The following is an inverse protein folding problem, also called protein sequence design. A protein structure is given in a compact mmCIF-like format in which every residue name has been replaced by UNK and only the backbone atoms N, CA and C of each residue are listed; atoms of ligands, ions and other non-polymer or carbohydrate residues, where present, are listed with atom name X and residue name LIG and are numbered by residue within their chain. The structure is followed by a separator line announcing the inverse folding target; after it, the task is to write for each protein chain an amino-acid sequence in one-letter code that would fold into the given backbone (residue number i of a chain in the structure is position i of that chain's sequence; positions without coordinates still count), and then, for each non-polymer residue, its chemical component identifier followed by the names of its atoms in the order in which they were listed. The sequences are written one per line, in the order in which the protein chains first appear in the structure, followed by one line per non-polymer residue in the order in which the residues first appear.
data_IF_774656486199
#
_entry.id   IF_774656486199
#
_cell.length_a   1.000
_cell.length_b   1.000
_cell.length_c   1.000
_cell.angle_alpha   90.00
_cell.angle_beta   90.00
_cell.angle_gamma   90.00
#
_symmetry.space_group_name_H-M   'P 1'
#
loop_
_entity.id
_entity.type
_entity.pdbx_description
1 polymer ?
#
# COMPACT_ATOMS: atom_id res chain seq x y z
N UNK A 1 -5.70 10.41 9.05
CA UNK A 1 -5.53 9.74 9.94
C UNK A 1 -4.12 9.06 10.59
N UNK A 2 -3.47 10.52 10.67
CA UNK A 2 -2.44 10.50 11.57
C UNK A 2 -2.50 10.70 13.22
N UNK A 3 -3.32 11.38 13.40
CA UNK A 3 -4.12 11.16 15.04
C UNK A 3 -4.62 9.60 15.11
N UNK A 4 -5.23 9.02 14.37
CA UNK A 4 -5.35 7.78 14.46
C UNK A 4 -4.49 6.55 14.77
N UNK A 5 -3.05 6.80 13.80
CA UNK A 5 -1.87 6.32 13.82
C UNK A 5 -1.23 6.91 15.03
N UNK A 6 -1.48 7.87 16.23
CA UNK A 6 -0.98 8.20 16.87
C UNK A 6 -0.97 7.79 18.14
N UNK A 7 -2.81 7.71 18.34
CA UNK A 7 -3.50 6.31 19.58
C UNK A 7 -3.44 4.88 19.41
N UNK A 8 -2.73 4.88 18.31
CA UNK A 8 -3.20 3.10 18.36
C UNK A 8 -1.86 2.24 18.59
N UNK A 9 -0.64 2.75 18.52
CA UNK A 9 0.80 2.22 19.06
C UNK A 9 2.09 2.75 19.36
N UNK A 10 2.62 2.56 20.19
CA UNK A 10 3.58 3.11 20.61
C UNK A 10 5.07 2.55 20.41
N UNK A 11 4.75 1.39 18.86
CA UNK A 11 5.80 0.89 17.79
C UNK A 11 4.70 0.82 16.56
N UNK A 12 5.07 0.81 15.52
CA UNK A 12 4.50 0.79 13.94
C UNK A 12 5.55 0.42 13.16
N UNK A 13 5.17 -0.21 12.13
CA UNK A 13 6.19 -0.13 10.73
C UNK A 13 5.38 -0.05 9.60
N UNK A 14 5.99 1.06 8.65
CA UNK A 14 5.04 0.93 7.50
C UNK A 14 6.23 0.61 6.10
N UNK A 15 5.93 0.23 5.15
CA UNK A 15 6.39 -0.03 3.89
C UNK A 15 6.41 1.56 2.86
N UNK A 16 7.62 1.42 2.18
CA UNK A 16 7.75 2.40 1.15
C UNK A 16 7.58 2.46 -0.24
N UNK A 17 7.23 1.12 -0.52
CA UNK A 17 7.68 0.63 -1.68
C UNK A 17 6.06 0.90 -2.64
N UNK A 18 4.93 0.57 -1.42
CA UNK A 18 3.78 0.79 -2.58
C UNK A 18 3.11 2.61 -2.51
N UNK A 19 2.75 2.86 -1.38
CA UNK A 19 1.55 4.37 -1.44
C UNK A 19 2.57 5.78 -1.28
N UNK A 20 3.83 5.13 -1.03
CA UNK A 20 5.35 6.69 -0.95
C UNK A 20 5.77 6.19 -2.36
N UNK A 21 5.32 5.09 -3.24
CA UNK A 21 5.86 4.96 -4.59
C UNK A 21 7.62 4.80 -4.10
N UNK A 22 8.05 4.30 -3.37
CA UNK A 22 9.67 3.74 -3.43
C UNK A 22 9.79 2.29 -4.50
N UNK A 23 9.04 1.66 -4.85
CA UNK A 23 9.25 0.85 -5.83
C UNK A 23 9.43 -0.89 -4.80
N UNK A 24 9.26 -1.63 -5.62
CA UNK A 24 10.14 -2.72 -5.23
C UNK A 24 11.43 -2.59 -5.04
N UNK A 25 11.71 -2.91 -3.82
CA UNK A 25 13.21 -3.90 -2.75
C UNK A 25 13.58 -2.45 -2.12
N UNK A 26 12.35 -1.22 -2.03
CA UNK A 26 12.67 0.23 -0.80
C UNK A 26 12.21 -0.30 0.71
N UNK A 27 13.10 0.12 1.44
CA UNK A 27 13.02 -0.64 2.70
C UNK A 27 12.19 -0.28 3.50
N UNK A 28 11.41 -0.47 4.44
CA UNK A 28 10.52 -0.50 5.43
C UNK A 28 11.29 0.47 6.53
N UNK A 29 10.16 1.48 7.12
CA UNK A 29 10.49 2.06 8.16
C UNK A 29 9.73 1.88 9.48
N UNK A 30 10.68 1.60 10.86
CA UNK A 30 10.01 1.07 11.95
C UNK A 30 9.49 2.67 13.00
N UNK A 31 8.25 2.75 13.42
CA UNK A 31 8.75 4.22 14.06
C UNK A 31 8.38 3.39 15.59
N UNK A 32 9.37 4.08 17.00
CA UNK A 32 8.90 4.13 18.37
C UNK A 32 8.83 4.97 19.09
N UNK A 33 7.67 5.28 19.69
CA UNK A 33 7.27 6.59 20.85
C UNK A 33 8.70 7.16 21.48
N UNK A 34 8.96 7.79 21.76
CA UNK A 34 10.41 8.39 21.95
C UNK A 34 10.35 8.02 23.93
N UNK A 35 8.81 7.35 24.95
CA UNK A 35 8.75 7.39 25.77
C UNK A 35 8.79 5.92 25.95
N UNK A 36 9.39 5.12 24.48
CA UNK A 36 9.18 3.39 24.29
C UNK A 36 10.40 3.27 23.92
N UNK A 37 11.68 4.06 23.53
CA UNK A 37 12.74 3.69 23.10
C UNK A 37 13.53 2.65 24.36
N UNK A 38 13.45 2.71 25.72
CA UNK A 38 13.69 1.47 26.18
C UNK A 38 13.38 0.45 25.86
N UNK A 39 12.52 0.10 25.27
CA UNK A 39 12.19 -1.19 24.74
C UNK A 39 13.47 -2.90 24.57
N UNK A 40 13.17 -3.38 25.47
CA UNK A 40 14.37 -4.63 24.73
C UNK A 40 14.15 -4.52 22.62
N UNK A 41 15.16 -4.92 22.70
CA UNK A 41 15.04 -5.02 20.50
C UNK A 41 15.46 -6.86 20.68
N UNK A 42 14.82 -7.59 20.79
CA UNK A 42 14.85 -8.92 20.84
C UNK A 42 16.20 -9.61 19.63
N UNK A 43 16.73 -8.45 18.53
CA UNK A 43 16.87 -8.73 17.73
C UNK A 43 18.23 -7.50 17.61
N UNK A 44 19.08 -7.63 18.35
CA UNK A 44 20.55 -6.62 19.21
C UNK A 44 21.00 -6.34 17.41
N UNK A 45 21.52 -7.38 17.06
CA UNK A 45 22.60 -7.29 15.85
C UNK A 45 23.72 -5.94 15.88
N UNK A 46 24.65 -6.09 15.33
CA UNK A 46 25.80 -5.40 15.44
C UNK A 46 25.88 -3.97 15.31
N UNK A 47 24.77 -3.64 14.50
CA UNK A 47 24.48 -1.82 14.33
C UNK A 47 23.48 -1.49 15.66
N UNK A 48 22.86 -1.98 16.51
CA UNK A 48 22.09 -1.61 17.49
C UNK A 48 22.73 -1.26 18.64
N UNK A 49 24.15 -1.61 18.69
CA UNK A 49 24.91 -1.34 19.90
C UNK A 49 25.60 0.20 20.44
N UNK A 50 25.64 0.12 20.99
CA UNK A 50 26.22 1.58 21.23
C UNK A 50 27.60 2.02 20.87
N UNK A 51 28.69 0.82 20.85
CA UNK A 51 29.45 1.10 19.92
C UNK A 51 29.90 0.17 18.81
N UNK A 52 28.90 0.09 17.79
CA UNK A 52 29.37 -1.01 17.01
C UNK A 52 30.21 -1.38 16.13
N UNK A 53 31.60 -0.36 16.13
CA UNK A 53 32.79 -0.69 15.57
C UNK A 53 33.96 -1.21 16.43
N UNK A 54 33.52 -1.08 17.98
CA UNK A 54 34.70 -1.83 18.93
C UNK A 54 34.27 -3.75 18.78
N UNK A 55 33.13 -4.35 18.31
CA UNK A 55 33.44 -5.63 17.62
C UNK A 55 33.23 -6.40 18.76
N UNK A 56 33.12 -5.45 20.03
CA UNK A 56 32.62 -6.10 21.52
C UNK A 56 30.74 -6.72 21.74
N UNK A 57 31.01 -8.31 21.98
CA UNK A 57 29.77 -8.69 21.93
C UNK A 57 29.27 -8.30 23.21
N UNK A 58 29.87 -7.63 24.30
CA UNK A 58 29.19 -7.35 25.53
C UNK A 58 28.93 -5.94 25.54
N UNK A 59 28.76 -5.43 24.66
CA UNK A 59 28.75 -3.64 23.75
C UNK A 59 26.95 -3.32 24.18
N UNK A 60 26.37 -2.80 25.00
CA UNK A 60 25.24 -2.24 25.85
C UNK A 60 24.65 -1.77 24.76
N UNK A 61 23.17 -2.28 24.36
CA UNK A 61 22.52 -1.51 23.41
C UNK A 61 22.62 -0.15 23.25
N UNK A 62 22.53 -0.04 21.61
CA UNK A 62 22.79 2.15 21.67
C UNK A 62 21.57 2.54 22.39
N UNK A 63 21.67 3.69 22.55
CA UNK A 63 20.45 4.63 23.25
C UNK A 63 19.37 5.09 21.94
N UNK A 64 17.93 5.23 22.47
CA UNK A 64 17.08 5.67 21.35
C UNK A 64 16.52 4.89 20.41
N UNK A 65 16.15 5.11 19.46
CA UNK A 65 16.18 4.18 18.12
C UNK A 65 16.70 3.94 17.54
N UNK A 66 18.08 3.97 17.53
CA UNK A 66 19.14 3.27 17.39
C UNK A 66 19.69 2.00 17.26
N UNK A 67 18.90 1.31 18.86
CA UNK A 67 19.01 0.08 19.15
C UNK A 67 18.20 -0.95 17.99
N UNK A 68 16.93 -0.39 17.36
CA UNK A 68 16.66 -0.69 16.46
C UNK A 68 16.62 -1.39 15.16
N UNK A 69 18.39 -0.65 15.03
CA UNK A 69 19.08 -0.93 13.74
C UNK A 69 19.71 -2.03 14.17
N UNK A 70 19.53 -2.79 13.30
CA UNK A 70 19.71 -4.56 13.50
C UNK A 70 21.47 -4.71 12.78
N UNK A 71 21.22 -3.78 11.47
CA UNK A 71 22.62 -4.13 10.49
C UNK A 71 22.87 -3.08 9.89
N UNK A 72 23.64 -3.06 8.39
CA UNK A 72 23.72 -2.15 7.98
C UNK A 72 22.74 -1.75 6.85
N UNK A 73 22.21 -0.07 6.72
CA UNK A 73 21.33 0.59 6.25
C UNK A 73 21.46 0.08 4.71
N UNK A 74 20.07 -0.47 4.00
CA UNK A 74 20.51 -0.67 2.70
C UNK A 74 20.38 0.69 1.62
N UNK A 75 21.35 1.38 1.80
CA UNK A 75 21.62 3.39 1.41
C UNK A 75 21.40 3.52 -0.27
N UNK A 76 21.51 2.49 -0.98
CA UNK A 76 21.14 2.53 -2.26
C UNK A 76 19.71 2.15 -2.46
N UNK A 77 18.87 1.42 -2.08
CA UNK A 77 17.51 1.04 -1.94
C UNK A 77 16.91 2.30 -0.93
N UNK A 78 17.20 3.07 0.22
CA UNK A 78 17.07 3.78 1.08
C UNK A 78 17.27 5.33 0.19
N UNK A 79 18.01 5.57 -0.45
CA UNK A 79 18.25 6.80 -1.82
C UNK A 79 17.07 6.11 -3.03
N UNK A 80 17.17 5.56 -3.46
CA UNK A 80 15.98 5.33 -4.68
C UNK A 80 14.29 5.21 -3.85
N UNK A 81 14.33 5.49 -2.59
CA UNK A 81 13.26 5.88 -2.40
C UNK A 81 12.50 7.63 -2.42
N UNK A 82 13.86 8.27 -2.72
CA UNK A 82 13.54 9.77 -2.66
C UNK A 82 12.59 10.55 -4.02
N UNK A 83 13.15 10.09 -4.55
CA UNK A 83 12.53 10.37 -5.78
C UNK A 83 10.87 10.52 -5.62
N UNK A 84 10.04 9.41 -5.23
CA UNK A 84 8.64 8.85 -4.85
C UNK A 84 8.61 9.77 -4.42
N UNK A 85 9.40 9.63 -2.76
CA UNK A 85 8.53 10.55 -1.76
C UNK A 85 8.95 12.33 -2.55
N UNK A 86 9.68 12.90 -3.24
CA UNK A 86 9.71 14.14 -4.17
C UNK A 86 8.34 14.60 -4.88
N UNK A 87 7.95 13.53 -5.20
CA UNK A 87 6.71 13.39 -5.70
C UNK A 87 5.59 13.45 -4.67
N UNK A 88 5.51 12.89 -3.96
CA UNK A 88 4.11 13.12 -3.38
C UNK A 88 4.37 14.40 -2.53
N UNK A 89 5.70 14.81 -1.68
CA UNK A 89 5.93 16.01 -1.24
C UNK A 89 5.46 17.10 -2.60
N UNK A 90 5.69 17.52 -3.70
CA UNK A 90 5.34 18.86 -4.51
C UNK A 90 3.37 18.63 -4.53
N UNK A 91 3.16 17.17 -4.95
CA UNK A 91 1.97 17.32 -5.08
C UNK A 91 0.86 17.44 -3.95
N UNK A 92 1.70 17.23 -3.00
CA UNK A 92 0.79 17.41 -0.98
C UNK A 92 0.15 16.23 -1.13
N UNK A 93 0.11 15.79 0.27
CA UNK A 93 -0.60 14.38 0.50
C UNK A 93 -2.16 14.81 0.72
N UNK A 94 -2.45 15.67 0.76
CA UNK A 94 -4.03 15.93 0.94
C UNK A 94 -4.56 16.08 -0.32
N UNK A 95 -3.63 16.62 -1.31
CA UNK A 95 -4.33 16.60 -3.06
C UNK A 95 -4.50 15.10 -3.08
N UNK A 96 -3.47 14.29 -2.80
CA UNK A 96 -3.32 12.97 -3.61
C UNK A 96 -4.20 12.25 -2.70
N UNK A 97 -4.27 12.41 -1.54
CA UNK A 97 -5.77 11.99 -0.75
C UNK A 97 -7.24 12.16 -1.15
N UNK A 98 -7.31 13.45 -1.75
CA UNK A 98 -8.69 13.68 -2.23
C UNK A 98 -8.81 12.89 -3.47
N UNK A 99 -7.95 13.35 -4.17
CA UNK A 99 -8.05 12.04 -6.23
C UNK A 99 -8.21 10.77 -5.92
N UNK A 100 -7.42 10.31 -4.35
CA UNK A 100 -7.87 8.73 -4.60
C UNK A 100 -9.17 8.64 -3.80
N UNK A 101 -9.32 9.44 -3.16
CA UNK A 101 -11.03 9.07 -2.94
C UNK A 101 -12.17 9.62 -4.02
N UNK A 102 -11.79 10.53 -4.86
CA UNK A 102 -12.41 10.49 -6.21
C UNK A 102 -11.95 9.51 -6.97
N UNK A 103 -10.68 8.69 -7.55
CA UNK A 103 -10.89 7.64 -8.55
C UNK A 103 -11.76 6.21 -8.16
N UNK A 104 -11.47 5.82 -6.11
CA UNK A 104 -12.11 4.75 -6.12
C UNK A 104 -13.53 4.84 -6.26
N UNK A 105 -14.24 6.24 -5.31
CA UNK A 105 -16.01 6.46 -6.14
C UNK A 105 -15.99 6.57 -7.50
N UNK A 106 -15.18 7.11 -7.77
CA UNK A 106 -15.94 7.02 -9.69
C UNK A 106 -16.21 5.27 -9.90
N UNK A 107 -15.33 4.43 -9.40
CA UNK A 107 -14.86 2.83 -9.71
C UNK A 107 -16.44 2.38 -9.34
N UNK A 108 -16.31 2.64 -7.96
CA UNK A 108 -17.36 2.23 -7.00
C UNK A 108 -18.93 2.73 -7.93
N UNK A 109 -19.02 4.12 -8.23
CA UNK A 109 -20.37 4.34 -8.71
C UNK A 109 -20.62 3.32 -10.15
N UNK A 110 -19.28 3.00 -10.90
CA UNK A 110 -19.24 2.14 -12.24
C UNK A 110 -19.77 0.94 -11.97
N UNK A 111 -19.12 0.41 -10.50
CA UNK A 111 -19.55 -1.06 -10.21
C UNK A 111 -21.36 -1.42 -9.81
N UNK A 112 -21.72 -0.14 -9.70
CA UNK A 112 -23.19 -0.29 -9.19
C UNK A 112 -23.87 -0.25 -10.31
N UNK A 113 -23.71 0.77 -11.56
CA UNK A 113 -24.40 1.13 -12.46
C UNK A 113 -23.67 0.14 -13.25
N UNK A 114 -22.89 -0.63 -13.49
CA UNK A 114 -22.55 -1.63 -14.92
C UNK A 114 -22.39 -3.03 -14.64
N UNK A 115 -21.92 -3.54 -13.53
CA UNK A 115 -20.67 -4.12 -13.27
C UNK A 115 -21.96 -5.45 -11.91
N UNK A 116 -23.12 -4.46 -11.59
CA UNK A 116 -24.09 -5.41 -10.70
C UNK A 116 -24.29 -6.32 -11.01
N UNK A 117 -24.97 -5.88 -12.59
CA UNK A 117 -25.92 -6.89 -13.12
C UNK A 117 -24.83 -7.71 -13.59
N UNK A 118 -23.62 -8.02 -13.52
CA UNK A 118 -23.08 -9.27 -14.18
C UNK A 118 -22.23 -9.60 -13.21
N UNK A 119 -23.27 -10.00 -11.40
CA UNK A 119 -22.83 -10.74 -10.89
C UNK A 119 -21.80 -9.45 -9.64
N UNK A 120 -21.26 -8.54 -9.96
CA UNK A 120 -20.35 -7.81 -9.10
C UNK A 120 -20.70 -7.29 -7.81
N UNK A 121 -20.07 -7.29 -6.42
CA UNK A 121 -20.31 -6.83 -5.58
C UNK A 121 -19.56 -6.12 -4.62
N UNK A 122 -19.36 -4.62 -4.64
CA UNK A 122 -18.19 -3.84 -4.01
C UNK A 122 -18.53 -4.44 -2.69
N UNK A 123 -17.15 -4.87 -1.97
CA UNK A 123 -17.18 -5.11 -0.38
C UNK A 123 -16.59 -4.32 0.01
N UNK A 124 -15.88 -3.22 -0.18
CA UNK A 124 -14.72 -2.20 0.72
C UNK A 124 -16.09 -1.20 1.54
N UNK A 125 -15.88 -0.48 2.47
CA UNK A 125 -16.82 0.33 2.88
C UNK A 125 -16.94 1.65 1.92
N UNK A 126 -18.44 2.23 2.02
CA UNK A 126 -18.67 3.14 1.07
C UNK A 126 -17.93 4.28 1.04
N UNK A 127 -18.11 4.34 2.77
CA UNK A 127 -17.30 5.46 3.64
C UNK A 127 -15.88 5.99 2.95
N UNK A 128 -15.43 6.72 2.53
CA UNK A 128 -13.97 6.99 2.64
C UNK A 128 -13.12 6.99 3.09
N UNK A 129 -13.53 7.61 4.47
CA UNK A 129 -12.90 7.46 5.95
C UNK A 129 -12.10 5.99 6.17
N UNK A 130 -13.25 4.87 5.77
CA UNK A 130 -12.84 3.55 6.17
C UNK A 130 -11.91 3.09 5.30
N UNK A 131 -11.86 3.61 4.20
CA UNK A 131 -11.14 2.87 2.82
C UNK A 131 -9.73 3.15 2.41
N UNK A 132 -8.99 2.11 1.84
CA UNK A 132 -7.39 2.67 1.17
C UNK A 132 -7.81 3.35 -0.03
N UNK A 133 -6.82 3.22 -1.00
CA UNK A 133 -6.73 3.94 -2.69
C UNK A 133 -6.96 1.84 -3.40
N UNK A 134 -7.60 1.69 -2.56
CA UNK A 134 -8.52 -0.25 -3.31
C UNK A 134 -9.74 0.01 -2.93
N UNK A 135 -10.39 -1.04 -4.22
CA UNK A 135 -11.36 -1.30 -3.65
C UNK A 135 -12.11 -2.63 -4.35
N UNK A 136 -11.99 -3.53 -3.32
CA UNK A 136 -12.54 -5.00 -3.38
C UNK A 136 -13.67 -5.06 -4.03
N UNK A 137 -13.87 -5.81 -5.17
CA UNK A 137 -14.85 -6.33 -5.60
C UNK A 137 -15.35 -7.90 -5.60
N UNK A 138 -15.90 -8.42 -5.35
CA UNK A 138 -16.63 -9.89 -5.08
C UNK A 138 -16.95 -10.22 -7.07
N UNK A 139 -16.88 -11.55 -7.20
CA UNK A 139 -17.46 -12.21 -8.34
C UNK A 139 -16.99 -13.63 -8.03
N UNK A 140 -18.04 -14.54 -8.25
CA UNK A 140 -18.24 -15.79 -8.34
C UNK A 140 -17.02 -16.23 -8.83
N UNK A 141 -16.66 -16.47 -9.94
CA UNK A 141 -15.58 -16.43 -11.25
C UNK A 141 -14.62 -15.47 -10.73
N UNK A 142 -14.03 -14.84 -9.72
CA UNK A 142 -13.16 -14.01 -9.57
C UNK A 142 -11.89 -14.28 -10.12
N UNK A 143 -11.46 -15.32 -9.67
CA UNK A 143 -10.16 -16.11 -10.48
C UNK A 143 -10.33 -15.71 -12.09
N UNK A 144 -10.92 -16.42 -12.76
CA UNK A 144 -11.16 -17.09 -14.03
C UNK A 144 -11.18 -15.14 -14.68
N UNK A 145 -12.11 -14.10 -14.16
CA UNK A 145 -12.71 -12.88 -14.60
C UNK A 145 -10.83 -11.87 -14.86
N UNK A 146 -10.29 -12.59 -13.59
CA UNK A 146 -9.07 -11.76 -13.39
C UNK A 146 -7.59 -11.90 -13.94
N UNK A 147 -7.79 -13.52 -14.59
CA UNK A 147 -6.69 -14.03 -15.56
C UNK A 147 -7.18 -13.66 -16.93
N UNK A 148 -8.55 -13.45 -17.20
CA UNK A 148 -8.85 -12.93 -18.52
C UNK A 148 -8.65 -11.34 -18.54
N UNK A 149 -8.84 -10.58 -17.63
CA UNK A 149 -8.53 -8.94 -17.46
C UNK A 149 -7.06 -9.09 -17.25
N UNK A 150 -5.78 -9.60 -17.35
CA UNK A 150 -4.67 -9.93 -17.12
C UNK A 150 -4.13 -10.22 -19.03
N UNK A 151 -4.53 -11.68 -18.96
CA UNK A 151 -4.25 -11.48 -20.48
C UNK A 151 -4.71 -10.99 -22.12
N UNK A 152 -6.19 -10.77 -22.06
CA UNK A 152 -6.50 -10.01 -22.92
C UNK A 152 -6.90 -8.82 -22.97
N UNK A 153 -6.97 -8.24 -21.51
CA UNK A 153 -7.34 -6.63 -21.25
C UNK A 153 -6.15 -5.93 -21.32
N UNK A 154 -5.29 -6.36 -20.81
CA UNK A 154 -4.16 -5.53 -20.05
C UNK A 154 -4.23 -4.35 -19.23
N UNK A 155 -5.48 -5.23 -18.20
CA UNK A 155 -5.98 -4.73 -16.93
C UNK A 155 -5.23 -5.46 -15.33
N UNK A 156 -4.65 -5.67 -14.42
CA UNK A 156 -4.09 -6.29 -13.41
C UNK A 156 -4.79 -6.06 -11.96
N UNK A 157 -5.65 -6.62 -11.65
CA UNK A 157 -5.90 -6.69 -10.76
C UNK A 157 -5.43 -7.63 -9.92
N UNK A 158 -6.11 -7.41 -8.31
CA UNK A 158 -5.15 -8.44 -7.52
C UNK A 158 -6.27 -9.36 -6.93
N UNK A 159 -6.17 -10.78 -7.46
CA UNK A 159 -6.82 -11.60 -6.47
C UNK A 159 -6.50 -12.19 -5.16
N UNK A 160 -7.65 -12.15 -4.56
CA UNK A 160 -7.50 -12.65 -3.54
C UNK A 160 -8.93 -13.94 -2.98
N UNK A 161 -8.53 -14.39 -2.92
CA UNK A 161 -8.97 -16.35 -3.08
C UNK A 161 -10.12 -16.04 -1.77
N UNK A 162 -11.28 -17.12 -1.84
CA UNK A 162 -11.88 -17.03 -2.70
C UNK A 162 -12.31 -16.82 -4.30
N UNK A 163 -13.01 -15.14 -3.89
CA UNK A 163 -13.79 -14.50 -5.02
C UNK A 163 -13.95 -13.23 -5.01
N UNK A 164 -12.46 -12.89 -4.76
CA UNK A 164 -12.29 -10.71 -3.99
C UNK A 164 -11.54 -11.10 -5.71
N UNK A 165 -11.42 -9.61 -6.28
CA UNK A 165 -10.61 -8.91 -7.23
C UNK A 165 -10.48 -7.28 -6.56
N UNK A 166 -9.56 -7.24 -6.22
CA UNK A 166 -9.02 -5.78 -6.12
C UNK A 166 -8.35 -4.94 -6.79
N UNK A 167 -8.73 -3.88 -6.98
CA UNK A 167 -8.38 -2.61 -8.25
C UNK A 167 -7.68 -1.20 -7.46
N UNK A 168 -6.39 -1.30 -7.36
CA UNK A 168 -5.63 -0.12 -6.92
C UNK A 168 -5.54 0.69 -7.39
N UNK A 169 -5.51 2.18 -7.28
CA UNK A 169 -5.68 3.35 -7.86
C UNK A 169 -4.42 4.05 -7.32
N UNK A 170 -3.21 4.55 -8.27
CA UNK A 170 -2.26 5.36 -8.05
C UNK A 170 -2.31 6.61 -7.95
N UNK A 171 -2.67 7.51 -6.94
CA UNK A 171 -3.70 8.66 -7.55
C UNK A 171 -2.82 10.31 -8.28
N UNK A 172 -1.04 9.66 -8.02
CA UNK A 172 -0.49 10.22 -8.89
C UNK A 172 -0.14 10.38 -10.37
N UNK A 173 -0.94 9.12 -10.67
CA UNK A 173 -0.58 8.79 -12.25
C UNK A 173 -2.10 8.47 -13.08
N UNK A 174 -2.93 7.59 -12.08
CA UNK A 174 -4.16 7.19 -12.61
C UNK A 174 -5.27 8.33 -13.13
N UNK A 175 -5.94 8.08 -14.19
CA UNK A 175 -6.38 9.27 -14.34
C UNK A 175 -8.18 8.59 -14.16
N UNK A 176 -8.80 9.77 -14.46
CA UNK A 176 -10.95 9.01 -14.32
C UNK A 176 -10.76 8.45 -15.73
N UNK A 177 -10.65 8.78 -17.12
CA UNK A 177 -10.55 8.05 -18.01
C UNK A 177 -10.25 6.51 -18.22
N UNK A 178 -8.55 6.25 -17.33
CA UNK A 178 -8.07 4.76 -17.42
C UNK A 178 -9.64 4.27 -16.34
N UNK A 179 -10.20 4.21 -14.87
CA UNK A 179 -11.11 4.27 -14.33
C UNK A 179 -12.22 3.64 -15.14
N UNK A 180 -13.26 4.47 -16.49
CA UNK A 180 -14.30 3.98 -16.65
C UNK A 180 -13.36 3.54 -18.15
N UNK A 181 -12.21 3.49 -18.63
CA UNK A 181 -11.42 2.19 -19.29
C UNK A 181 -11.52 0.82 -18.85
N UNK A 182 -11.04 0.80 -17.45
CA UNK A 182 -10.90 -0.13 -16.78
C UNK A 182 -12.36 -1.08 -16.60
N UNK A 183 -13.26 -0.47 -16.56
CA UNK A 183 -14.89 -0.82 -16.06
C UNK A 183 -15.61 -1.34 -17.48
N UNK A 184 -14.94 -0.64 -18.96
CA UNK A 184 -15.46 -0.95 -19.54
C UNK A 184 -14.74 -2.68 -20.53
N UNK A 185 -13.19 -2.72 -20.09
CA UNK A 185 -12.80 -3.80 -20.06
C UNK A 185 -13.35 -5.41 -19.12
N UNK A 186 -13.57 -4.59 -18.35
CA UNK A 186 -14.33 -5.70 -17.19
C UNK A 186 -15.60 -6.28 -18.04
N UNK A 187 -16.17 -5.00 -18.16
CA UNK A 187 -17.65 -5.77 -19.21
C UNK A 187 -17.47 -6.63 -20.10
N UNK A 188 -16.83 -6.80 -20.92
CA UNK A 188 -16.19 -7.31 -22.35
C UNK A 188 -15.21 -8.48 -21.69
N UNK A 189 -14.69 -8.52 -21.03
CA UNK A 189 -14.43 -9.95 -20.06
C UNK A 189 -15.31 -10.66 -20.16
N UNK A 190 -16.29 -10.28 -18.93
CA UNK A 190 -17.45 -11.12 -18.33
C UNK A 190 -18.39 -11.31 -19.84
N UNK A 191 -18.78 -10.47 -20.64
CA UNK A 191 -19.71 -10.86 -21.57
C UNK A 191 -19.16 -12.02 -22.49
N UNK A 192 -17.59 -12.47 -22.62
CA UNK A 192 -16.80 -13.51 -23.12
C UNK A 192 -17.03 -14.53 -22.59
N UNK A 193 -17.00 -14.62 -21.39
CA UNK A 193 -17.02 -16.21 -20.45
C UNK A 193 -18.84 -16.04 -20.00
N UNK A 194 -19.48 -15.89 -20.57
CA UNK A 194 -21.28 -15.90 -20.37
C UNK A 194 -21.47 -16.64 -21.27
#
# INVERSE_FOLDING_TARGET
DVERSRGLGDVYKRQTYKYLNGGPGAPAFIYIRADQHDLANPITGWFGTAEPFSFDESSPPASGIERFLTGTPHVVSAALVRPGLDMLLEAGIDRVYEKSVALSERFIQLCDEHLSPSGFEVRSPRDPEQRGSHVAVFHPDAQAVGLALINEQSVIPDFRPPDILRFGFAPLYTSFTDIDSTVNRIIKVVESLS
#
